data_IF_519265832792
#
_entry.id   IF_519265832792
#
_cell.length_a   1.000
_cell.length_b   1.000
_cell.length_c   1.000
_cell.angle_alpha   90.00
_cell.angle_beta   90.00
_cell.angle_gamma   90.00
#
_symmetry.space_group_name_H-M   'P 1'
#
loop_
_entity.id
_entity.type
_entity.pdbx_description
1 polymer ?
#
# COMPACT_ATOMS: atom_id res chain seq x y z
N UNK A 1 12.75 -3.35 23.59
CA UNK A 1 11.89 -3.92 22.52
C UNK A 1 13.03 -3.07 21.48
N UNK A 2 13.37 -3.55 20.08
CA UNK A 2 14.16 -2.92 19.23
C UNK A 2 13.25 -1.90 18.46
N UNK A 3 13.81 -0.78 18.74
CA UNK A 3 13.10 0.59 18.11
C UNK A 3 13.10 0.66 16.73
N UNK A 4 12.39 1.12 15.75
CA UNK A 4 12.69 0.84 14.53
C UNK A 4 11.65 2.27 13.88
N UNK A 5 12.37 3.30 12.91
CA UNK A 5 11.79 4.44 12.89
C UNK A 5 11.44 3.99 11.50
N UNK A 6 10.44 4.68 11.25
CA UNK A 6 9.70 4.69 9.89
C UNK A 6 9.03 6.37 9.51
N UNK A 7 9.88 6.29 8.52
CA UNK A 7 9.33 7.87 7.63
C UNK A 7 7.60 7.94 7.00
N UNK A 8 6.96 8.67 7.05
CA UNK A 8 5.70 8.99 7.40
C UNK A 8 5.63 10.33 6.15
N UNK A 9 4.58 10.43 5.21
CA UNK A 9 4.43 11.44 4.29
C UNK A 9 3.85 12.47 5.34
N UNK A 10 4.21 13.72 5.17
CA UNK A 10 3.51 14.87 5.83
C UNK A 10 2.13 14.83 5.83
N UNK A 11 1.61 14.49 4.96
CA UNK A 11 0.04 14.50 4.91
C UNK A 11 -0.35 13.48 6.06
N UNK A 12 0.33 12.30 5.97
CA UNK A 12 0.00 11.23 6.50
C UNK A 12 0.06 11.14 8.20
N UNK A 13 1.48 12.54 8.78
CA UNK A 13 1.82 12.75 9.73
C UNK A 13 0.70 13.49 10.27
N UNK A 14 -0.14 14.43 9.76
CA UNK A 14 -1.17 15.60 10.05
C UNK A 14 -2.66 14.70 9.79
N UNK A 15 -2.63 13.52 9.46
CA UNK A 15 -3.81 12.61 9.62
C UNK A 15 -3.68 12.15 10.92
N UNK A 16 -2.53 11.20 11.49
CA UNK A 16 -2.22 10.96 12.26
C UNK A 16 -1.95 12.10 13.25
N UNK A 17 -2.05 13.34 13.54
CA UNK A 17 -2.13 14.12 14.61
C UNK A 17 -3.24 14.33 15.12
N UNK A 18 -4.75 13.87 13.99
CA UNK A 18 -6.24 14.48 14.21
C UNK A 18 -6.76 13.36 15.31
N UNK A 19 -5.97 12.14 14.93
CA UNK A 19 -6.73 10.79 15.79
C UNK A 19 -5.65 11.04 17.16
N UNK A 20 -4.72 11.45 17.33
CA UNK A 20 -4.35 11.56 18.66
C UNK A 20 -5.15 12.46 19.81
N UNK A 21 -5.47 12.11 20.70
CA UNK A 21 -6.10 13.12 22.06
C UNK A 21 -5.68 12.53 23.05
N UNK A 22 -4.96 13.31 23.82
CA UNK A 22 -4.82 13.32 25.49
C UNK A 22 -3.05 12.62 25.44
N UNK A 23 -2.81 12.03 26.24
CA UNK A 23 -2.24 11.22 26.47
C UNK A 23 -1.46 9.94 25.44
N UNK A 24 -2.51 9.83 24.45
CA UNK A 24 -2.23 8.83 23.50
C UNK A 24 -1.04 9.25 22.83
N UNK A 25 0.08 8.20 22.33
CA UNK A 25 1.26 7.81 21.52
C UNK A 25 0.48 7.27 20.00
N UNK A 26 1.88 7.61 19.32
CA UNK A 26 1.20 7.64 18.03
C UNK A 26 1.05 5.93 17.36
N UNK A 27 1.79 5.17 18.30
CA UNK A 27 1.81 3.99 19.08
C UNK A 27 0.36 3.24 19.25
N UNK A 28 -0.41 4.25 20.34
CA UNK A 28 -1.15 3.65 20.07
C UNK A 28 -2.45 4.13 19.24
N UNK A 29 -2.38 5.11 18.54
CA UNK A 29 -2.67 5.70 17.39
C UNK A 29 -3.47 4.73 16.18
N UNK A 30 -2.02 4.43 15.90
CA UNK A 30 -1.75 3.21 15.15
C UNK A 30 -2.33 1.67 15.33
N UNK A 31 -2.31 1.18 16.59
CA UNK A 31 -2.81 0.20 16.98
C UNK A 31 -4.02 0.23 16.77
N UNK A 32 -4.98 1.24 17.60
CA UNK A 32 -6.12 1.47 17.30
C UNK A 32 -7.19 1.02 15.52
N UNK A 33 -6.20 2.17 14.84
CA UNK A 33 -6.59 1.83 13.41
C UNK A 33 -6.71 0.57 13.11
N UNK A 34 -5.24 0.13 13.28
CA UNK A 34 -5.12 -1.92 13.02
C UNK A 34 -5.91 -2.65 13.69
N UNK A 35 -6.33 -2.52 14.61
CA UNK A 35 -7.15 -3.02 15.50
C UNK A 35 -9.08 -3.30 14.73
N UNK A 36 -9.69 -2.03 14.35
CA UNK A 36 -10.29 -2.06 13.98
C UNK A 36 -10.39 -2.47 11.81
N UNK A 37 -9.42 -2.92 11.72
CA UNK A 37 -8.91 -3.44 10.30
C UNK A 37 -8.67 -5.17 10.47
N UNK A 38 -9.70 -5.97 9.99
CA UNK A 38 -9.63 -7.41 9.72
C UNK A 38 -8.49 -7.37 9.12
N UNK A 39 -7.27 -8.34 9.15
CA UNK A 39 -6.08 -8.65 8.43
C UNK A 39 -6.66 -9.18 7.21
N UNK A 40 -7.47 -9.71 7.58
CA UNK A 40 -7.85 -10.91 6.06
C UNK A 40 -8.85 -10.01 5.56
N UNK A 41 -9.14 -8.96 5.64
CA UNK A 41 -10.21 -8.28 4.61
C UNK A 41 -9.04 -7.73 4.01
N UNK A 42 -7.69 -7.12 4.49
CA UNK A 42 -7.03 -6.00 3.67
C UNK A 42 -6.22 -7.18 2.96
N UNK A 43 -5.55 -8.40 3.49
CA UNK A 43 -5.15 -9.35 2.12
C UNK A 43 -6.10 -9.86 1.54
N UNK A 44 -7.06 -10.00 1.58
CA UNK A 44 -8.32 -10.18 0.10
C UNK A 44 -8.67 -9.02 -0.76
N UNK A 45 -8.71 -7.90 -0.36
CA UNK A 45 -8.49 -6.77 -1.04
C UNK A 45 -6.96 -6.61 -1.99
N UNK A 46 -5.73 -6.56 -1.78
CA UNK A 46 -4.65 -6.82 -2.33
C UNK A 46 -4.49 -8.03 -2.97
N UNK A 47 -4.96 -9.54 -2.60
CA UNK A 47 -4.86 -10.70 -3.78
C UNK A 47 -6.19 -9.85 -5.13
N UNK A 48 -7.21 -9.28 -4.37
CA UNK A 48 -8.23 -9.26 -5.71
C UNK A 48 -7.70 -7.97 -6.68
N UNK A 49 -6.78 -6.85 -6.00
CA UNK A 49 -5.78 -6.00 -7.02
C UNK A 49 -4.92 -6.28 -7.54
N UNK A 50 -3.86 -7.61 -6.88
CA UNK A 50 -3.39 -8.69 -7.62
C UNK A 50 -3.93 -9.37 -9.02
N UNK A 51 -4.89 -10.21 -8.77
CA UNK A 51 -5.79 -10.96 -9.38
C UNK A 51 -5.79 -10.30 -10.90
N UNK A 52 -6.58 -9.05 -10.33
CA UNK A 52 -6.70 -7.89 -11.63
C UNK A 52 -5.86 -7.40 -12.48
N UNK A 53 -4.75 -7.16 -11.34
CA UNK A 53 -3.47 -6.70 -12.36
C UNK A 53 -3.26 -7.81 -13.25
N UNK A 54 -3.30 -9.00 -13.32
CA UNK A 54 -2.23 -10.42 -13.55
C UNK A 54 -3.32 -10.32 -15.04
N UNK A 55 -4.95 -10.44 -14.52
CA UNK A 55 -5.93 -10.45 -15.98
C UNK A 55 -5.47 -9.40 -16.91
N UNK A 56 -5.63 -8.35 -16.48
CA UNK A 56 -5.29 -7.07 -17.69
C UNK A 56 -4.11 -7.46 -18.14
N UNK A 57 -3.07 -7.95 -17.55
CA UNK A 57 -1.52 -8.20 -17.95
C UNK A 57 -1.54 -9.82 -19.47
N UNK A 58 -2.63 -10.73 -19.15
CA UNK A 58 -2.73 -11.86 -19.86
C UNK A 58 -3.49 -11.13 -21.08
N UNK A 59 -4.61 -9.81 -20.75
CA UNK A 59 -5.45 -9.61 -21.66
C UNK A 59 -4.74 -8.60 -22.48
N UNK A 60 -3.44 -8.20 -22.74
CA UNK A 60 -2.83 -7.29 -23.32
C UNK A 60 -2.74 -6.10 -22.88
N UNK A 61 -3.87 -5.96 -21.93
CA UNK A 61 -3.65 -4.16 -21.72
C UNK A 61 -2.67 -4.04 -21.34
N UNK A 62 -1.58 -4.26 -20.48
CA UNK A 62 -0.17 -4.10 -19.97
C UNK A 62 0.59 -4.63 -20.78
N UNK A 63 1.70 -4.19 -21.81
CA UNK A 63 2.53 -4.69 -22.06
C UNK A 63 3.93 -4.79 -21.51
N UNK A 64 4.70 -5.63 -21.56
CA UNK A 64 5.11 -6.12 -20.80
C UNK A 64 6.72 -4.45 -21.27
N UNK A 65 7.31 -4.93 -20.26
CA UNK A 65 8.69 -4.05 -20.33
C UNK A 65 9.66 -4.57 -21.44
N UNK A 66 9.95 -5.87 -21.49
CA UNK A 66 10.36 -6.52 -22.74
C UNK A 66 9.76 -6.48 -24.21
N UNK A 67 8.50 -6.37 -23.99
CA UNK A 67 7.62 -6.27 -25.10
C UNK A 67 7.40 -5.12 -25.78
N UNK A 68 8.04 -3.97 -24.72
CA UNK A 68 8.06 -2.39 -25.16
C UNK A 68 9.80 -2.03 -25.61
N UNK A 69 10.51 -2.68 -25.19
CA UNK A 69 11.75 -2.95 -25.50
C UNK A 69 11.97 -3.22 -26.85
N UNK A 70 11.31 -4.39 -27.26
CA UNK A 70 11.47 -4.93 -28.19
C UNK A 70 10.40 -3.82 -29.37
N UNK A 71 9.27 -3.37 -29.19
CA UNK A 71 8.85 -2.33 -30.10
C UNK A 71 9.67 -1.07 -30.48
N UNK A 72 10.54 -0.26 -29.26
CA UNK A 72 11.30 0.57 -29.91
C UNK A 72 13.14 0.29 -29.92
N UNK A 73 12.86 -1.15 -30.52
CA UNK A 73 14.22 -1.29 -30.66
C UNK A 73 14.40 -1.78 -31.83
N UNK A 74 13.27 -1.83 -33.00
CA UNK A 74 12.77 -1.91 -33.96
C UNK A 74 12.92 -0.80 -35.03
N UNK A 75 12.75 0.46 -34.41
CA UNK A 75 13.25 1.42 -34.85
C UNK A 75 14.84 2.38 -34.74
#
# INVERSE_FOLDING_TARGET
MTYRTINVRPTTYQRLLRYKHMDMTFDDVIDNILDEVDPIEMYQAALKEHNKRLEAMNDGEYTTLAALKKKYKAT
#
